data_IF_977634564644
#
_entry.id   IF_977634564644
#
_cell.length_a   1.000
_cell.length_b   1.000
_cell.length_c   1.000
_cell.angle_alpha   90.00
_cell.angle_beta   90.00
_cell.angle_gamma   90.00
#
_symmetry.space_group_name_H-M   'P 1'
#
loop_
_entity.id
_entity.type
_entity.pdbx_description
1 polymer ?
#
# COMPACT_ATOMS: atom_id res chain seq x y z
N UNK A 1 -5.45 33.85 -4.69
CA UNK A 1 -7.15 33.78 -5.04
C UNK A 1 -6.69 32.05 -4.71
N UNK A 2 -7.40 31.75 -3.30
CA UNK A 2 -7.03 30.13 -2.86
C UNK A 2 -7.67 29.51 -3.27
N UNK A 3 -7.28 28.09 -4.48
CA UNK A 3 -8.41 27.51 -4.88
C UNK A 3 -8.05 26.06 -5.03
N UNK A 4 -8.78 24.75 -5.32
CA UNK A 4 -8.44 23.71 -5.52
C UNK A 4 -8.84 22.99 -7.01
N UNK A 5 -7.72 22.67 -7.71
CA UNK A 5 -7.49 22.26 -8.92
C UNK A 5 -7.20 20.61 -8.94
N UNK A 6 -7.96 20.49 -10.02
CA UNK A 6 -8.22 18.66 -10.15
C UNK A 6 -7.20 18.44 -11.01
N UNK A 7 -5.98 17.95 -10.74
CA UNK A 7 -4.68 17.57 -11.91
C UNK A 7 -4.63 16.48 -11.94
N UNK A 8 -5.37 15.17 -11.63
CA UNK A 8 -5.62 13.83 -12.27
C UNK A 8 -6.75 13.52 -12.07
N UNK A 9 -7.40 12.67 -12.76
CA UNK A 9 -8.75 11.76 -12.70
C UNK A 9 -9.57 12.37 -13.33
N UNK A 10 -11.15 12.41 -13.77
CA UNK A 10 -11.63 12.05 -14.70
C UNK A 10 -12.52 13.96 -14.80
N UNK A 11 -12.25 14.56 -14.04
CA UNK A 11 -12.71 15.99 -14.03
C UNK A 11 -11.09 16.52 -14.01
N UNK A 12 -9.87 16.54 -14.73
CA UNK A 12 -9.01 17.16 -14.79
C UNK A 12 -8.94 18.57 -15.14
N UNK A 13 -8.24 19.60 -15.07
CA UNK A 13 -8.53 20.66 -15.21
C UNK A 13 -9.87 21.93 -14.49
N UNK A 14 -10.64 21.20 -13.86
CA UNK A 14 -11.57 21.89 -13.16
C UNK A 14 -10.87 22.29 -11.74
N UNK A 15 -11.19 24.03 -11.70
CA UNK A 15 -10.35 24.58 -10.44
C UNK A 15 -12.19 25.18 -9.56
N UNK A 16 -11.91 24.97 -8.24
CA UNK A 16 -12.61 25.61 -7.57
C UNK A 16 -12.25 26.78 -6.70
N UNK A 17 -12.97 27.94 -6.86
CA UNK A 17 -12.64 29.22 -5.70
C UNK A 17 -12.82 28.73 -4.24
N UNK A 18 -11.84 29.08 -3.90
CA UNK A 18 -11.85 28.52 -2.05
C UNK A 18 -12.25 29.89 -1.52
N UNK A 19 -12.03 30.81 -1.77
CA UNK A 19 -12.45 32.54 -1.51
C UNK A 19 -13.59 32.58 -1.96
N UNK A 20 -14.61 31.59 -2.34
CA UNK A 20 -15.72 32.04 -2.61
C UNK A 20 -16.79 31.79 -1.66
N UNK A 21 -16.37 30.66 -0.65
CA UNK A 21 -17.33 30.62 0.59
C UNK A 21 -16.55 30.00 1.65
N UNK A 22 -16.86 29.78 2.94
CA UNK A 22 -16.07 29.52 3.92
C UNK A 22 -15.99 28.05 4.37
N UNK A 23 -17.19 27.16 3.59
CA UNK A 23 -17.31 25.60 3.42
C UNK A 23 -17.67 25.19 2.01
N UNK A 24 -16.52 24.45 1.65
CA UNK A 24 -16.91 23.48 0.57
C UNK A 24 -17.67 22.10 0.83
N UNK A 25 -18.37 21.29 0.19
CA UNK A 25 -18.62 20.06 0.18
C UNK A 25 -17.79 19.58 -1.35
N UNK A 26 -17.50 18.27 -0.72
CA UNK A 26 -16.71 16.97 -2.44
C UNK A 26 -17.52 16.23 -1.89
N UNK A 27 -17.83 14.89 -3.27
CA UNK A 27 -18.64 13.69 -2.95
C UNK A 27 -19.04 13.26 -4.19
N UNK A 28 -19.63 12.48 -4.39
CA UNK A 28 -20.14 11.44 -5.79
C UNK A 28 -21.60 12.51 -5.93
N UNK A 29 -22.66 12.88 -5.09
CA UNK A 29 -24.02 13.21 -5.13
C UNK A 29 -23.60 14.95 -5.69
N UNK A 30 -23.77 15.02 -6.84
CA UNK A 30 -24.14 16.44 -7.62
C UNK A 30 -25.39 17.26 -7.08
N UNK A 31 -26.22 16.54 -6.10
CA UNK A 31 -27.24 17.83 -5.00
C UNK A 31 -26.94 17.98 -3.83
N UNK A 32 -25.39 17.50 -3.43
CA UNK A 32 -25.17 17.45 -2.12
C UNK A 32 -23.70 18.38 -1.56
N UNK A 33 -23.02 18.51 -3.19
CA UNK A 33 -21.56 18.81 -2.86
C UNK A 33 -21.48 20.33 -4.36
N UNK A 34 -20.25 20.71 -3.89
CA UNK A 34 -20.15 21.98 -5.01
C UNK A 34 -19.07 21.18 -5.92
N UNK A 35 -18.38 20.38 -5.79
CA UNK A 35 -17.31 19.49 -6.67
C UNK A 35 -18.57 17.88 -6.77
N UNK A 36 -18.95 18.05 -7.30
CA UNK A 36 -19.18 16.31 -8.08
C UNK A 36 -18.52 15.35 -8.59
N UNK A 37 -17.44 14.45 -7.44
CA UNK A 37 -16.74 13.16 -8.41
C UNK A 37 -17.48 12.12 -8.47
N UNK A 38 -18.05 11.73 -9.67
CA UNK A 38 -18.98 11.19 -10.12
C UNK A 38 -18.84 9.57 -9.93
N UNK A 39 -17.50 9.30 -9.29
CA UNK A 39 -17.19 7.65 -9.23
C UNK A 39 -17.58 7.40 -8.02
N UNK A 40 -18.10 6.20 -8.10
CA UNK A 40 -18.48 4.91 -6.95
C UNK A 40 -18.04 4.88 -5.97
N UNK A 41 -16.72 4.66 -6.04
CA UNK A 41 -15.54 5.16 -4.78
C UNK A 41 -15.47 5.95 -4.15
N UNK A 42 -16.54 7.28 -4.06
CA UNK A 42 -16.71 8.69 -3.69
C UNK A 42 -17.87 8.04 -2.76
N UNK A 43 -17.78 8.48 -1.46
CA UNK A 43 -19.15 8.55 -0.67
C UNK A 43 -20.00 9.68 -1.27
N UNK A 44 -21.49 9.80 -0.87
CA UNK A 44 -22.52 10.70 -1.90
C UNK A 44 -22.02 12.39 -1.26
N UNK A 45 -21.43 12.17 0.31
CA UNK A 45 -20.81 13.49 1.14
C UNK A 45 -19.60 13.08 1.54
N UNK A 46 -18.08 13.17 0.97
CA UNK A 46 -17.09 12.45 0.94
C UNK A 46 -16.23 13.08 2.13
N UNK A 47 -16.26 14.50 2.11
CA UNK A 47 -15.04 15.42 2.85
C UNK A 47 -15.57 16.80 2.77
N UNK A 48 -15.33 17.95 3.38
CA UNK A 48 -15.59 19.04 3.10
C UNK A 48 -13.63 19.73 3.44
N UNK A 49 -14.01 21.06 2.95
CA UNK A 49 -12.71 21.47 3.20
C UNK A 49 -12.94 23.14 3.43
N UNK A 50 -12.80 23.48 4.78
CA UNK A 50 -13.26 24.67 5.76
C UNK A 50 -11.92 25.80 6.29
N UNK A 51 -12.27 26.81 6.43
CA UNK A 51 -11.35 27.70 6.63
C UNK A 51 -11.37 28.03 8.16
N UNK A 52 -10.83 28.39 8.67
CA UNK A 52 -10.76 29.10 10.12
C UNK A 52 -9.25 29.75 9.95
N UNK A 53 -9.69 31.26 9.94
CA UNK A 53 -9.00 32.57 9.96
C UNK A 53 -7.96 32.46 8.65
N UNK A 54 -7.31 32.33 8.54
CA UNK A 54 -6.44 32.28 7.54
C UNK A 54 -5.96 30.98 6.73
N UNK A 55 -6.37 29.83 7.51
CA UNK A 55 -5.68 28.42 7.54
C UNK A 55 -6.89 27.39 6.88
N UNK A 56 -6.57 26.87 5.91
CA UNK A 56 -7.48 25.88 5.43
C UNK A 56 -7.58 24.44 6.30
N UNK A 57 -8.39 24.17 5.95
CA UNK A 57 -9.00 22.60 6.87
C UNK A 57 -9.29 21.47 6.14
N UNK A 58 -9.49 20.56 6.08
CA UNK A 58 -10.02 18.58 4.79
C UNK A 58 -10.43 17.91 6.48
N UNK A 59 -11.96 18.06 6.22
CA UNK A 59 -12.10 16.85 7.14
C UNK A 59 -12.97 15.91 6.30
N UNK A 60 -12.87 14.37 6.49
CA UNK A 60 -13.34 13.53 5.80
C UNK A 60 -14.74 13.26 6.76
N UNK A 61 -15.56 13.14 5.64
CA UNK A 61 -17.35 12.95 6.62
C UNK A 61 -17.84 11.83 6.61
N UNK A 62 -16.74 10.73 7.26
CA UNK A 62 -16.81 9.64 7.70
C UNK A 62 -17.03 8.65 6.41
N UNK A 63 -16.13 9.18 5.16
CA UNK A 63 -16.40 8.28 4.05
C UNK A 63 -16.34 7.00 3.41
N UNK A 64 -16.61 5.88 2.92
CA UNK A 64 -16.29 5.02 2.69
C UNK A 64 -15.03 4.33 2.37
N UNK A 65 -14.51 5.09 1.43
CA UNK A 65 -12.75 4.66 1.57
C UNK A 65 -11.81 5.65 1.95
N UNK A 66 -12.29 6.66 2.51
CA UNK A 66 -11.39 7.83 3.06
C UNK A 66 -10.76 8.37 2.63
N UNK A 67 -10.41 9.92 2.81
CA UNK A 67 -9.58 10.82 1.99
C UNK A 67 -8.04 11.09 2.66
N UNK A 68 -7.20 11.01 1.91
CA UNK A 68 -5.87 11.20 1.71
C UNK A 68 -4.96 12.33 1.17
N UNK A 69 -4.28 12.77 2.46
CA UNK A 69 -3.66 14.23 1.72
C UNK A 69 -1.89 13.85 2.21
N UNK A 70 -1.37 13.77 0.60
CA UNK A 70 0.20 13.48 0.58
C UNK A 70 0.50 12.24 0.62
N UNK A 71 -1.14 11.23 0.57
CA UNK A 71 -0.40 10.34 0.20
C UNK A 71 -1.07 9.26 1.25
N UNK A 72 -1.10 10.03 2.79
CA UNK A 72 -1.30 9.38 3.98
C UNK A 72 -2.65 9.83 4.66
N UNK A 73 -3.56 9.32 5.02
CA UNK A 73 -4.86 8.79 5.17
C UNK A 73 -5.33 9.74 6.08
N UNK A 74 -6.49 10.68 6.04
CA UNK A 74 -6.57 11.85 7.40
C UNK A 74 -7.59 10.91 8.05
N UNK A 75 -7.81 11.69 9.60
CA UNK A 75 -8.94 10.85 10.50
C UNK A 75 -10.13 11.48 9.69
N UNK A 76 -11.02 10.78 10.19
CA UNK A 76 -12.33 11.15 10.17
C UNK A 76 -13.36 11.46 10.77
N UNK A 77 -14.10 13.06 10.71
CA UNK A 77 -14.77 13.48 11.46
C UNK A 77 -13.87 14.63 12.51
N UNK A 78 -12.43 14.56 11.81
CA UNK A 78 -11.40 15.44 12.56
C UNK A 78 -10.58 16.27 11.18
N UNK A 79 -11.21 17.91 11.69
CA UNK A 79 -10.42 18.57 10.83
C UNK A 79 -8.60 18.21 9.92
N UNK A 80 -7.99 18.38 9.40
CA UNK A 80 -6.74 18.31 9.09
C UNK A 80 -6.59 19.37 8.61
N UNK A 81 -5.28 20.63 9.03
CA UNK A 81 -4.76 21.26 7.64
C UNK A 81 -4.36 21.17 6.79
N UNK A 82 -5.03 21.69 5.51
CA UNK A 82 -4.14 21.26 4.25
C UNK A 82 -2.99 23.04 3.98
N UNK A 83 -1.69 22.88 2.91
CA UNK A 83 -0.90 24.09 2.88
C UNK A 83 -1.20 24.24 1.51
N UNK A 84 -0.38 25.37 1.08
CA UNK A 84 -0.36 25.43 -0.67
C UNK A 84 0.55 24.23 -0.94
N UNK A 85 -0.34 23.57 -2.68
CA UNK A 85 0.37 22.73 -2.78
C UNK A 85 0.16 20.89 -2.73
N UNK A 86 -0.37 21.25 -1.24
CA UNK A 86 -0.72 19.98 -0.76
C UNK A 86 -1.49 19.17 -1.57
N UNK A 87 -1.49 17.55 -1.61
CA UNK A 87 -2.06 17.08 -2.94
C UNK A 87 -3.23 16.26 -1.93
N UNK A 88 -4.53 16.47 -2.14
CA UNK A 88 -5.76 15.67 -1.84
C UNK A 88 -5.97 14.56 -2.93
N UNK A 89 -6.10 13.19 -1.97
CA UNK A 89 -6.80 12.06 -2.97
C UNK A 89 -7.95 11.45 -2.48
N UNK A 90 -8.67 11.53 -3.51
CA UNK A 90 -10.19 10.50 -3.16
C UNK A 90 -10.65 9.39 -4.42
N UNK A 91 -10.77 8.35 -4.06
CA UNK A 91 -11.17 7.30 -5.14
C UNK A 91 -10.13 7.33 -6.17
N UNK A 92 -10.22 7.84 -7.76
CA UNK A 92 -9.23 8.06 -8.88
C UNK A 92 -9.02 9.44 -8.76
N UNK A 93 -9.17 10.42 -8.18
CA UNK A 93 -9.42 11.95 -8.22
C UNK A 93 -8.30 12.20 -7.88
N UNK A 94 -7.42 13.27 -8.02
CA UNK A 94 -6.25 14.15 -7.35
C UNK A 94 -6.47 15.56 -7.29
N UNK A 95 -6.64 16.34 -6.79
CA UNK A 95 -6.61 17.34 -6.38
C UNK A 95 -5.61 18.41 -5.60
N UNK A 96 -5.18 19.34 -6.13
CA UNK A 96 -4.14 20.19 -5.93
C UNK A 96 -4.49 21.63 -5.13
N UNK A 97 -4.34 22.34 -3.82
CA UNK A 97 -4.21 23.23 -2.95
C UNK A 97 -3.71 24.10 -3.55
N UNK A 98 -3.80 25.20 -4.28
CA UNK A 98 -3.03 26.40 -4.32
C UNK A 98 -3.33 28.27 -3.96
N UNK A 99 -2.29 29.07 -4.05
CA UNK A 99 -3.01 30.04 -3.56
C UNK A 99 -3.12 30.40 -2.32
N UNK A 100 -3.02 29.60 -1.44
CA UNK A 100 -3.22 29.20 0.22
C UNK A 100 -2.21 29.83 0.60
N UNK A 101 -2.50 30.99 1.74
CA UNK A 101 -1.53 31.52 2.44
C UNK A 101 -0.68 31.01 4.16
N UNK A 102 0.32 29.53 3.49
CA UNK A 102 0.57 29.20 5.01
C UNK A 102 1.96 27.85 4.64
N UNK A 103 3.35 28.15 5.04
CA UNK A 103 3.74 27.02 4.79
C UNK A 103 3.77 26.38 6.43
N UNK A 104 2.68 26.17 6.77
CA UNK A 104 2.89 25.34 8.22
C UNK A 104 2.84 23.98 8.19
N UNK A 105 3.20 23.81 9.23
CA UNK A 105 3.04 21.66 9.64
C UNK A 105 1.51 21.44 9.23
N UNK A 106 1.31 19.80 8.91
CA UNK A 106 0.10 19.65 9.13
C UNK A 106 -0.88 19.92 10.39
N UNK A 107 -1.90 20.61 10.71
CA UNK A 107 -2.21 20.51 12.11
C UNK A 107 -3.61 20.32 12.34
N UNK A 108 -3.85 19.10 13.14
CA UNK A 108 -5.61 18.61 13.32
C UNK A 108 -5.95 19.91 14.58
N UNK A 109 -7.22 20.61 14.21
CA UNK A 109 -8.05 21.35 14.61
C UNK A 109 -8.72 20.76 16.25
N UNK A 110 -8.26 19.63 16.38
CA UNK A 110 -8.18 19.10 17.56
C UNK A 110 -6.67 19.69 18.93
N UNK A 111 -6.19 20.11 18.13
CA UNK A 111 -4.55 20.38 18.75
C UNK A 111 -4.78 21.55 18.83
N UNK A 112 -5.72 22.56 18.56
CA UNK A 112 -5.82 24.29 19.28
C UNK A 112 -5.95 24.68 20.12
N UNK A 113 -4.93 24.64 21.37
CA UNK A 113 -5.08 25.33 22.38
C UNK A 113 -4.95 26.99 22.28
N UNK A 114 -5.73 27.92 23.25
CA UNK A 114 -5.00 29.23 22.80
C UNK A 114 -4.13 29.37 23.79
N UNK A 115 -3.38 30.37 23.72
CA UNK A 115 -1.72 31.03 23.71
C UNK A 115 -0.38 29.82 24.46
N UNK A 116 0.54 30.75 23.36
CA UNK A 116 1.95 30.72 24.42
C UNK A 116 2.71 29.35 24.24
N UNK A 117 4.01 28.93 23.63
CA UNK A 117 4.75 28.06 24.02
C UNK A 117 5.33 27.16 22.67
N UNK A 118 6.48 27.84 22.10
CA UNK A 118 7.10 26.83 21.76
C UNK A 118 7.08 25.68 20.46
N UNK A 119 8.18 26.38 19.27
CA UNK A 119 8.03 25.03 17.84
C UNK A 119 8.58 23.87 18.53
N UNK A 120 8.82 23.00 17.54
CA UNK A 120 9.49 21.85 17.13
C UNK A 120 9.57 22.09 15.59
N UNK A 121 10.59 21.36 14.90
CA UNK A 121 10.94 21.62 13.91
C UNK A 121 10.82 20.24 12.65
N UNK A 122 10.78 20.87 11.36
CA UNK A 122 10.86 20.49 10.09
C UNK A 122 12.01 18.81 10.09
N UNK A 123 11.40 17.72 9.18
CA UNK A 123 12.16 16.90 9.32
C UNK A 123 13.86 17.12 8.15
N UNK A 124 14.91 16.63 8.72
CA UNK A 124 16.79 16.87 8.65
C UNK A 124 16.55 16.39 7.03
N UNK A 125 17.69 17.08 6.15
CA UNK A 125 18.03 16.68 4.61
C UNK A 125 19.09 15.26 5.37
N UNK A 126 19.52 15.00 6.45
CA UNK A 126 20.40 13.74 6.81
C UNK A 126 19.22 12.62 6.65
N UNK A 127 18.19 12.51 6.95
CA UNK A 127 16.96 11.84 7.03
C UNK A 127 16.77 11.27 5.52
N UNK A 128 16.80 12.42 4.20
CA UNK A 128 16.79 11.47 3.53
C UNK A 128 17.74 10.81 2.77
N UNK A 129 19.64 11.53 2.79
CA UNK A 129 20.75 10.70 2.49
C UNK A 129 20.72 9.11 3.52
N UNK A 130 20.57 9.21 4.21
CA UNK A 130 20.58 7.73 5.20
C UNK A 130 19.13 6.97 4.65
N UNK A 131 18.42 7.34 4.27
CA UNK A 131 17.17 6.64 3.37
C UNK A 131 17.37 5.88 2.10
N UNK A 132 18.28 7.17 1.44
CA UNK A 132 19.10 6.38 -0.09
C UNK A 132 19.88 5.12 0.22
N UNK A 133 20.73 5.61 1.40
CA UNK A 133 21.66 4.55 1.93
C UNK A 133 21.21 3.04 2.54
N UNK A 134 20.14 2.98 3.45
CA UNK A 134 19.23 1.79 3.15
C UNK A 134 18.66 0.88 2.21
N UNK A 135 17.88 1.26 1.18
CA UNK A 135 17.48 0.95 0.18
C UNK A 135 18.71 0.19 -1.01
N UNK A 136 20.03 1.22 -0.79
CA UNK A 136 21.39 0.39 -1.44
C UNK A 136 21.87 -0.80 -0.48
N UNK A 137 21.68 -0.58 0.30
CA UNK A 137 21.99 -1.33 2.04
C UNK A 137 21.44 -3.27 1.68
N UNK A 138 19.95 -3.05 1.32
CA UNK A 138 19.07 -3.69 1.22
C UNK A 138 19.51 -4.21 -0.27
N UNK A 139 19.56 -3.70 -1.56
CA UNK A 139 19.90 -4.26 -2.23
C UNK A 139 21.28 -5.30 -2.37
N UNK A 140 22.64 -4.53 -1.52
CA UNK A 140 23.67 -4.87 -1.15
C UNK A 140 23.38 -6.38 -0.37
N UNK A 141 22.71 -6.14 0.54
CA UNK A 141 22.21 -7.67 1.44
C UNK A 141 21.70 -8.56 0.66
N UNK A 142 21.12 -8.36 -0.32
CA UNK A 142 20.72 -9.46 -0.58
C UNK A 142 21.71 -10.42 -1.73
N UNK A 143 21.88 -9.32 -2.47
CA UNK A 143 23.09 -9.43 -3.44
C UNK A 143 24.30 -10.29 -2.97
N UNK A 144 24.75 -10.14 -1.37
CA UNK A 144 25.53 -10.74 -0.69
C UNK A 144 25.16 -12.69 -0.37
N UNK A 145 23.92 -12.18 -0.17
CA UNK A 145 23.30 -13.99 0.18
C UNK A 145 23.16 -14.60 -0.84
N UNK A 146 23.17 -14.22 -2.45
CA UNK A 146 23.09 -14.77 -3.48
C UNK A 146 24.52 -14.98 -3.54
N UNK A 147 25.75 -15.00 -2.93
CA UNK A 147 26.90 -14.88 -3.14
C UNK A 147 27.34 -16.42 -2.61
N UNK A 148 26.27 -16.90 -1.25
CA UNK A 148 26.76 -18.34 -0.45
C UNK A 148 25.88 -18.74 -0.70
N UNK A 149 26.66 -20.27 -0.38
CA UNK A 149 26.47 -21.50 -1.36
C UNK A 149 25.14 -22.52 -0.44
N UNK A 150 23.86 -21.43 0.06
CA UNK A 150 22.71 -21.91 0.64
C UNK A 150 21.60 -22.39 0.08
N UNK A 151 20.90 -23.48 0.59
CA UNK A 151 20.04 -23.57 0.10
C UNK A 151 18.51 -22.71 -0.20
N UNK A 152 18.29 -22.49 -1.31
CA UNK A 152 17.26 -22.12 -1.94
C UNK A 152 15.88 -21.35 -1.24
N UNK A 153 15.80 -22.63 0.03
CA UNK A 153 14.39 -22.01 1.10
C UNK A 153 15.25 -21.23 2.11
N UNK A 154 15.80 -21.72 2.39
CA UNK A 154 16.54 -20.56 3.75
C UNK A 154 17.05 -19.33 2.97
N UNK A 155 17.63 -19.33 1.57
CA UNK A 155 18.02 -18.27 1.31
C UNK A 155 16.34 -17.23 1.00
N UNK A 156 15.34 -18.01 0.93
CA UNK A 156 14.21 -16.80 -0.14
C UNK A 156 14.01 -16.48 1.82
N UNK A 157 13.48 -16.79 2.84
CA UNK A 157 13.31 -16.70 4.19
C UNK A 157 13.99 -16.37 4.90
N UNK A 158 15.58 -15.88 4.55
CA UNK A 158 16.51 -14.98 5.05
C UNK A 158 15.90 -13.42 4.55
N UNK A 159 15.85 -13.37 2.72
CA UNK A 159 15.39 -12.89 2.04
C UNK A 159 14.40 -11.93 2.62
N UNK A 160 13.20 -12.90 2.99
CA UNK A 160 11.34 -12.13 3.45
C UNK A 160 11.71 -11.11 4.57
N UNK A 161 12.85 -11.86 5.54
CA UNK A 161 12.75 -10.98 7.16
C UNK A 161 13.48 -10.11 6.63
N UNK A 162 14.74 -9.76 5.74
CA UNK A 162 14.84 -8.63 5.23
C UNK A 162 14.47 -7.33 5.06
N UNK A 163 12.82 -7.78 4.17
CA UNK A 163 12.10 -6.93 3.25
C UNK A 163 10.96 -6.79 4.93
N UNK A 164 10.94 -7.58 5.89
CA UNK A 164 10.20 -7.33 7.41
C UNK A 164 11.03 -6.74 7.64
N UNK A 165 12.14 -6.73 8.10
CA UNK A 165 12.92 -5.46 8.56
C UNK A 165 12.48 -4.13 8.16
N UNK A 166 13.14 -3.62 6.83
CA UNK A 166 12.97 -2.65 5.83
C UNK A 166 11.69 -2.38 5.88
N UNK A 167 10.74 -2.80 6.05
CA UNK A 167 9.15 -2.33 5.80
C UNK A 167 7.89 -2.45 6.96
N UNK A 168 8.45 -1.99 8.49
CA UNK A 168 7.89 -2.69 9.53
C UNK A 168 6.63 -2.35 9.71
N UNK A 169 5.88 -1.68 8.68
CA UNK A 169 4.23 -1.45 8.49
C UNK A 169 3.64 -2.71 7.73
N UNK A 170 4.69 -4.02 7.60
CA UNK A 170 3.74 -4.94 6.76
C UNK A 170 3.49 -6.05 8.04
N UNK A 171 2.79 -6.44 7.76
CA UNK A 171 2.37 -8.01 8.65
C UNK A 171 3.11 -9.09 8.31
N UNK A 172 2.62 -9.48 7.22
CA UNK A 172 3.34 -10.84 6.54
C UNK A 172 3.45 -10.56 5.15
N UNK A 173 4.45 -11.66 4.86
CA UNK A 173 5.39 -11.51 3.26
C UNK A 173 5.62 -12.92 3.20
N UNK A 174 5.16 -13.52 1.62
CA UNK A 174 4.99 -14.75 1.14
C UNK A 174 5.87 -15.17 -0.22
N UNK A 175 6.57 -15.93 -0.38
CA UNK A 175 6.89 -15.69 -2.00
C UNK A 175 6.00 -17.26 -2.54
N UNK A 176 5.91 -16.78 -3.56
CA UNK A 176 4.65 -18.26 -4.10
C UNK A 176 5.92 -18.46 -5.79
N UNK A 177 5.86 -20.10 -5.92
CA UNK A 177 6.41 -20.03 -7.19
C UNK A 177 5.35 -20.58 -8.51
N UNK A 178 5.47 -20.36 -9.59
CA UNK A 178 4.42 -21.11 -10.48
C UNK A 178 5.10 -22.29 -11.02
N UNK A 179 4.02 -23.31 -11.51
CA UNK A 179 4.27 -24.67 -11.62
C UNK A 179 4.56 -24.69 -13.06
N UNK A 180 5.16 -24.11 -13.71
CA UNK A 180 5.57 -24.17 -14.83
C UNK A 180 4.88 -23.81 -15.87
N UNK A 181 5.22 -24.23 -17.22
CA UNK A 181 4.16 -23.66 -18.66
C UNK A 181 2.97 -24.90 -18.73
N UNK A 182 3.36 -25.94 -18.26
CA UNK A 182 1.95 -27.08 -18.03
C UNK A 182 1.07 -26.30 -17.25
N UNK A 183 0.90 -25.98 -16.24
CA UNK A 183 -0.09 -25.43 -15.21
C UNK A 183 -0.15 -23.86 -15.24
N UNK A 184 -0.16 -23.38 -16.23
CA UNK A 184 0.03 -21.67 -16.87
C UNK A 184 -1.36 -21.16 -15.15
N UNK A 185 -0.79 -20.19 -14.44
CA UNK A 185 -1.16 -19.66 -13.42
C UNK A 185 -1.42 -20.42 -11.92
N UNK A 186 -1.10 -21.47 -11.73
CA UNK A 186 -0.85 -22.25 -10.34
C UNK A 186 0.59 -21.53 -9.84
N UNK A 187 -0.23 -21.21 -8.53
CA UNK A 187 0.99 -20.53 -7.72
C UNK A 187 0.95 -21.03 -6.60
N UNK A 188 1.96 -21.60 -6.31
CA UNK A 188 3.00 -22.56 -4.92
C UNK A 188 3.01 -21.36 -3.65
N UNK A 189 2.63 -21.48 -3.10
CA UNK A 189 3.73 -20.84 -1.30
C UNK A 189 4.52 -21.73 -1.39
N UNK A 190 6.15 -21.33 -1.33
CA UNK A 190 6.99 -21.80 -1.08
C UNK A 190 7.32 -21.45 0.27
N UNK A 191 7.64 -19.92 0.44
CA UNK A 191 8.13 -19.19 1.87
C UNK A 191 7.28 -18.29 2.22
N UNK A 192 6.80 -18.47 3.57
CA UNK A 192 6.35 -17.21 4.20
C UNK A 192 6.86 -16.78 5.81
N UNK A 193 6.98 -15.53 6.00
CA UNK A 193 7.24 -14.68 7.14
C UNK A 193 6.27 -13.84 7.38
N UNK A 194 6.05 -13.79 8.76
CA UNK A 194 5.14 -12.93 9.88
C UNK A 194 5.74 -12.40 11.13
N UNK A 195 5.27 -10.89 11.19
CA UNK A 195 5.53 -10.53 12.54
C UNK A 195 4.75 -11.14 13.64
N UNK A 196 3.73 -11.84 13.46
CA UNK A 196 3.00 -12.84 14.28
C UNK A 196 2.81 -14.07 13.86
N UNK A 197 2.77 -14.98 14.64
CA UNK A 197 2.47 -16.23 14.34
C UNK A 197 0.91 -16.52 13.73
N UNK A 198 0.94 -15.84 12.66
CA UNK A 198 -0.59 -16.38 11.41
C UNK A 198 -0.20 -17.53 10.26
N UNK A 199 -1.38 -18.09 10.16
CA UNK A 199 -1.52 -18.75 9.05
C UNK A 199 -1.77 -18.04 8.17
N UNK A 200 -0.89 -18.46 6.83
CA UNK A 200 -0.60 -18.17 5.39
C UNK A 200 -2.14 -17.72 4.82
N UNK A 201 -2.68 -16.84 4.65
CA UNK A 201 -3.67 -16.09 4.26
C UNK A 201 -3.89 -15.12 3.42
N UNK A 202 -3.83 -15.64 1.95
CA UNK A 202 -3.28 -14.51 0.78
C UNK A 202 -4.56 -14.40 -0.53
N UNK A 203 -4.55 -13.15 -1.04
CA UNK A 203 -6.09 -13.05 -1.58
C UNK A 203 -5.57 -14.08 -3.12
N UNK A 204 -5.85 -15.02 -3.77
CA UNK A 204 -5.24 -15.44 -4.48
C UNK A 204 -5.53 -14.70 -6.23
N UNK A 205 -6.89 -14.00 -6.11
CA UNK A 205 -7.05 -12.80 -6.85
C UNK A 205 -5.98 -11.82 -7.60
N UNK A 206 -5.33 -11.44 -6.07
CA UNK A 206 -4.02 -10.60 -6.68
C UNK A 206 -2.95 -10.98 -7.04
N UNK A 207 -2.80 -12.36 -6.79
CA UNK A 207 -1.67 -13.42 -7.62
C UNK A 207 -2.20 -13.38 -8.72
N UNK A 208 -3.47 -13.43 -9.05
CA UNK A 208 -3.96 -13.78 -10.59
C UNK A 208 -3.87 -12.68 -11.49
N UNK A 209 -4.18 -11.28 -10.69
CA UNK A 209 -3.62 -10.67 -11.45
C UNK A 209 -2.17 -10.17 -11.73
N UNK A 210 -1.39 -10.52 -10.95
CA UNK A 210 0.27 -10.28 -10.86
C UNK A 210 0.49 -11.17 -12.10
N UNK A 211 0.27 -12.75 -12.18
CA UNK A 211 0.88 -13.20 -13.33
C UNK A 211 0.46 -12.99 -14.68
N UNK A 212 -1.16 -12.81 -14.69
CA UNK A 212 -1.53 -12.61 -15.90
C UNK A 212 -1.21 -11.25 -16.24
N UNK A 213 -1.23 -9.91 -15.42
CA UNK A 213 -1.08 -8.72 -16.53
C UNK A 213 0.42 -8.59 -16.13
N UNK A 214 1.13 -8.99 -15.57
CA UNK A 214 2.71 -9.28 -15.27
C UNK A 214 3.73 -7.82 -14.95
N UNK A 215 2.60 -7.02 -13.86
CA UNK A 215 2.66 -5.62 -13.43
C UNK A 215 2.72 -6.19 -12.17
N UNK A 216 3.50 -5.43 -10.92
CA UNK A 216 2.57 -5.61 -9.67
C UNK A 216 1.29 -4.98 -9.35
N UNK A 217 0.69 -5.62 -8.80
CA UNK A 217 -0.64 -5.60 -8.31
C UNK A 217 -0.68 -4.61 -7.32
N UNK A 218 -1.33 -3.24 -6.74
CA UNK A 218 -1.46 -2.99 -5.36
C UNK A 218 -2.82 -2.48 -5.33
N UNK A 219 -3.08 -2.86 -4.19
CA UNK A 219 -4.31 -3.06 -3.41
C UNK A 219 -4.64 -1.92 -2.25
N UNK A 220 -4.71 -1.09 -1.98
CA UNK A 220 -4.90 0.27 -0.73
C UNK A 220 -5.56 -0.14 0.05
N UNK A 221 -7.10 -0.45 -0.66
CA UNK A 221 -7.79 -1.15 0.15
C UNK A 221 -8.80 -2.16 -0.22
N UNK A 222 -8.63 -3.84 0.65
CA UNK A 222 -9.25 -4.56 -0.12
C UNK A 222 -10.57 -4.78 0.35
N UNK A 223 -11.90 -4.23 1.00
CA UNK A 223 -12.74 -3.77 1.38
C UNK A 223 -13.68 -3.12 0.04
N UNK A 224 -13.03 -2.57 -0.71
CA UNK A 224 -13.65 -1.37 -1.41
C UNK A 224 -13.19 -1.99 -3.08
N UNK A 225 -11.82 -3.06 -3.41
CA UNK A 225 -11.34 -2.99 -4.35
C UNK A 225 -11.90 -4.62 -4.80
N UNK A 226 -11.95 -5.22 -3.66
CA UNK A 226 -12.43 -6.59 -3.94
C UNK A 226 -13.43 -6.67 -4.67
N UNK A 227 -14.35 -7.08 -5.33
CA UNK A 227 -16.14 -7.59 -5.73
C UNK A 227 -16.28 -8.49 -4.15
N UNK A 228 -17.47 -8.11 -4.01
CA UNK A 228 -18.36 -8.77 -2.52
C UNK A 228 -18.03 -10.39 -2.46
N UNK A 229 -17.96 -10.92 -3.98
CA UNK A 229 -17.61 -12.77 -3.52
C UNK A 229 -16.54 -13.12 -2.77
N UNK A 230 -15.44 -12.21 -3.56
CA UNK A 230 -14.15 -12.40 -2.92
C UNK A 230 -14.05 -12.31 -1.42
N UNK A 231 -15.03 -11.89 -0.82
CA UNK A 231 -14.91 -12.05 0.61
C UNK A 231 -15.16 -13.05 1.01
N UNK A 232 -14.24 -14.08 1.45
CA UNK A 232 -14.38 -15.45 2.15
C UNK A 232 -14.73 -14.89 3.82
N UNK A 233 -16.50 -15.24 4.40
CA UNK A 233 -16.97 -15.05 5.54
C UNK A 233 -15.96 -16.02 6.99
N UNK A 234 -15.24 -15.26 7.68
CA UNK A 234 -14.64 -16.01 8.44
C UNK A 234 -13.50 -16.16 9.29
N UNK A 235 -12.63 -15.27 8.43
CA UNK A 235 -11.18 -14.79 9.00
C UNK A 235 -10.63 -13.56 9.60
N UNK A 236 -10.59 -14.08 11.13
CA UNK A 236 -10.75 -12.63 12.07
C UNK A 236 -9.37 -11.79 12.21
N UNK A 237 -8.37 -11.64 11.07
CA UNK A 237 -7.72 -10.75 10.61
C UNK A 237 -8.06 -10.73 9.30
N UNK A 238 -8.52 -9.29 9.22
CA UNK A 238 -9.08 -9.30 7.36
C UNK A 238 -7.77 -8.25 6.86
N UNK A 239 -7.23 -8.75 5.83
CA UNK A 239 -6.28 -8.86 5.24
C UNK A 239 -6.59 -7.01 4.37
N UNK A 240 -6.52 -6.10 4.99
CA UNK A 240 -6.87 -4.83 4.34
C UNK A 240 -6.09 -3.83 3.18
N UNK A 241 -5.07 -4.22 2.92
CA UNK A 241 -4.08 -3.92 2.01
C UNK A 241 -3.07 -4.69 1.47
N UNK A 242 -3.27 -4.72 0.39
CA UNK A 242 -2.11 -5.78 0.00
C UNK A 242 -1.14 -5.36 -1.37
N UNK A 243 -0.36 -6.21 -1.88
CA UNK A 243 0.90 -5.83 -2.63
C UNK A 243 1.46 -7.36 -3.02
N UNK A 244 1.01 -7.74 -4.90
CA UNK A 244 1.77 -8.23 -5.44
C UNK A 244 2.58 -8.13 -6.49
N UNK A 245 3.92 -8.34 -6.32
CA UNK A 245 5.01 -7.98 -7.16
C UNK A 245 5.46 -9.38 -8.32
N UNK A 246 5.32 -9.27 -9.38
CA UNK A 246 5.37 -10.54 -10.41
C UNK A 246 7.49 -10.57 -10.35
N UNK A 247 7.87 -12.19 -9.83
CA UNK A 247 9.49 -12.42 -10.27
C UNK A 247 9.82 -12.57 -11.66
N UNK A 248 9.74 -11.60 -12.59
CA UNK A 248 9.93 -11.92 -13.66
C UNK A 248 11.30 -12.16 -14.41
N UNK A 249 11.58 -13.38 -15.29
CA UNK A 249 13.03 -13.34 -15.93
C UNK A 249 12.77 -13.66 -17.14
N UNK A 250 13.50 -12.78 -18.23
CA UNK A 250 13.21 -12.51 -19.26
C UNK A 250 11.72 -12.72 -19.64
N UNK A 251 10.75 -13.71 -20.17
CA UNK A 251 9.60 -13.71 -20.68
C UNK A 251 8.45 -14.54 -19.69
N UNK A 252 9.21 -15.01 -18.81
CA UNK A 252 8.44 -15.61 -17.64
C UNK A 252 7.96 -14.89 -16.37
N UNK A 253 6.74 -15.36 -15.66
CA UNK A 253 6.57 -15.11 -14.76
C UNK A 253 6.90 -16.43 -13.55
N UNK A 254 8.07 -16.57 -13.09
CA UNK A 254 8.66 -17.65 -12.24
C UNK A 254 7.73 -17.54 -10.55
N UNK A 255 7.33 -16.37 -10.72
CA UNK A 255 6.70 -16.20 -9.15
C UNK A 255 5.93 -15.24 -8.78
N UNK A 256 5.79 -14.60 -7.87
CA UNK A 256 4.91 -13.52 -7.04
C UNK A 256 5.77 -13.25 -5.92
N UNK A 257 6.28 -12.16 -5.20
CA UNK A 257 6.30 -11.86 -3.61
C UNK A 257 5.12 -11.24 -3.41
N UNK A 258 4.11 -11.47 -2.66
CA UNK A 258 2.91 -11.01 -2.00
C UNK A 258 2.95 -10.40 -0.81
N UNK A 259 2.71 -9.47 -0.44
CA UNK A 259 2.65 -8.52 1.13
C UNK A 259 1.40 -8.39 1.47
N UNK A 260 1.25 -8.12 2.59
CA UNK A 260 0.39 -8.04 3.19
C UNK A 260 0.38 -7.02 4.54
N UNK A 261 -0.89 -5.80 4.74
CA UNK A 261 -1.00 -5.52 5.64
C UNK A 261 -2.68 -5.75 6.55
N UNK A 262 -2.48 -5.95 7.54
CA UNK A 262 -4.17 -5.43 8.26
C UNK A 262 -4.58 -4.23 8.82
N UNK A 263 -3.75 -2.98 7.85
CA UNK A 263 -4.03 -1.89 7.96
C UNK A 263 -4.21 -1.52 6.17
N UNK A 264 -5.47 -0.52 5.95
CA UNK A 264 -5.55 -0.02 4.97
C UNK A 264 -4.13 1.18 4.60
N UNK A 265 -3.89 1.26 3.14
CA UNK A 265 -3.32 1.90 3.07
C UNK A 265 -1.63 1.50 3.63
N UNK A 266 -1.68 0.58 3.79
CA UNK A 266 -0.22 0.02 4.08
C UNK A 266 1.00 0.17 3.55
N UNK A 267 0.76 0.20 2.08
CA UNK A 267 1.62 0.47 0.73
C UNK A 267 2.19 1.89 0.56
N UNK A 268 3.38 2.61 0.50
CA UNK A 268 3.69 4.05 -0.40
C UNK A 268 4.07 3.44 -1.25
N UNK A 269 4.03 4.14 -2.49
CA UNK A 269 4.89 3.93 -3.89
C UNK A 269 6.35 3.54 -3.85
N UNK A 270 7.00 3.96 -2.78
CA UNK A 270 8.59 3.92 -2.39
C UNK A 270 8.68 2.79 -2.07
N UNK A 271 7.62 1.69 -1.73
CA UNK A 271 8.00 0.50 -1.39
C UNK A 271 7.59 -0.46 -2.34
N UNK A 272 7.09 -0.42 -3.29
CA UNK A 272 6.84 -0.84 -4.92
C UNK A 272 7.97 -0.32 -5.59
N UNK A 273 9.38 0.60 -5.05
CA UNK A 273 9.74 0.81 -6.53
C UNK A 273 11.03 -0.53 -5.40
N UNK A 274 11.52 -0.28 -4.04
CA UNK A 274 12.04 -1.02 -3.74
C UNK A 274 12.34 -2.55 -3.49
N UNK A 275 11.31 -3.20 -3.53
CA UNK A 275 10.66 -4.51 -4.04
C UNK A 275 10.96 -4.67 -5.39
N UNK A 276 10.76 -3.84 -6.35
CA UNK A 276 10.90 -4.33 -7.74
C UNK A 276 12.10 -3.87 -8.04
N UNK A 277 12.96 -3.21 -7.06
CA UNK A 277 14.91 -3.42 -7.53
C UNK A 277 15.33 -4.69 -7.12
N UNK A 278 14.54 -5.21 -6.18
CA UNK A 278 15.56 -6.71 -5.58
C UNK A 278 14.57 -7.98 -6.07
N UNK A 279 13.85 -7.73 -7.16
CA UNK A 279 13.15 -8.64 -8.30
C UNK A 279 14.13 -9.78 -9.07
N UNK A 280 15.42 -9.05 -9.69
CA UNK A 280 15.85 -9.64 -10.36
C UNK A 280 17.27 -10.08 -9.73
N UNK A 281 17.56 -9.93 -8.70
CA UNK A 281 18.50 -11.00 -7.27
C UNK A 281 17.33 -12.21 -7.04
N UNK A 282 16.42 -12.18 -6.95
CA UNK A 282 15.95 -13.74 -6.48
C UNK A 282 15.24 -14.03 -7.67
N UNK A 283 15.23 -13.22 -8.76
CA UNK A 283 14.36 -14.26 -9.85
C UNK A 283 16.12 -15.09 -10.59
N UNK A 284 16.94 -14.48 -10.80
CA UNK A 284 18.89 -15.50 -10.46
C UNK A 284 18.62 -16.43 -9.62
N UNK A 285 18.40 -16.16 -8.52
CA UNK A 285 18.45 -17.15 -7.55
C UNK A 285 17.14 -18.78 -7.72
N UNK A 286 16.08 -18.11 -8.02
CA UNK A 286 15.33 -18.98 -8.40
C UNK A 286 15.90 -19.91 -9.72
N UNK A 287 15.93 -19.12 -10.99
CA UNK A 287 16.37 -19.94 -11.91
C UNK A 287 17.61 -21.02 -11.90
N UNK A 288 18.83 -20.38 -10.96
CA UNK A 288 19.84 -21.44 -10.48
C UNK A 288 19.68 -22.61 -10.00
N UNK A 289 18.42 -22.60 -8.95
CA UNK A 289 18.04 -23.57 -8.34
C UNK A 289 16.77 -24.36 -8.86
N UNK A 290 16.19 -24.25 -9.91
CA UNK A 290 15.28 -24.75 -10.82
C UNK A 290 16.49 -25.49 -11.70
N UNK A 291 17.11 -25.23 -12.17
CA UNK A 291 18.29 -25.69 -13.30
C UNK A 291 18.56 -26.97 -12.67
N UNK A 292 19.07 -26.50 -11.35
CA UNK A 292 19.84 -27.85 -10.47
C UNK A 292 18.64 -28.94 -10.13
N UNK A 293 17.47 -29.16 -10.04
CA UNK A 293 16.16 -29.65 -9.56
C UNK A 293 16.02 -29.52 -8.01
N UNK A 294 16.33 -28.58 -7.80
CA UNK A 294 16.32 -28.15 -6.29
C UNK A 294 15.42 -27.60 -5.89
N UNK A 295 14.52 -26.83 -6.80
CA UNK A 295 13.35 -25.92 -6.34
C UNK A 295 12.48 -27.04 -7.48
N UNK A 296 11.53 -28.11 -6.97
CA UNK A 296 10.41 -28.04 -7.51
C UNK A 296 9.54 -27.74 -7.21
N UNK A 297 7.96 -27.26 -7.90
CA UNK A 297 6.87 -26.73 -7.55
C UNK A 297 6.06 -28.12 -6.77
N UNK A 298 7.00 -29.24 -6.24
CA UNK A 298 6.06 -30.03 -5.63
C UNK A 298 5.71 -30.08 -4.00
N UNK A 299 4.37 -29.90 -3.89
CA UNK A 299 3.22 -29.50 -2.42
C UNK A 299 3.72 -28.66 -1.64
N UNK A 300 2.57 -28.37 -1.32
CA UNK A 300 2.77 -27.23 -0.02
C UNK A 300 3.59 -27.57 0.70
N UNK A 301 3.86 -26.79 2.11
CA UNK A 301 4.80 -26.64 2.95
C UNK A 301 3.73 -27.45 3.53
N UNK A 302 3.83 -28.51 4.94
CA UNK A 302 2.99 -29.20 5.33
C UNK A 302 2.96 -28.37 6.62
N UNK A 303 2.25 -27.08 6.75
CA UNK A 303 2.28 -26.36 8.19
C UNK A 303 0.86 -27.02 7.95
N UNK A 304 -0.47 -27.18 7.18
CA UNK A 304 -1.38 -27.25 7.63
C UNK A 304 -1.93 -28.50 7.89
N UNK A 305 -1.28 -29.89 8.11
CA UNK A 305 -1.63 -30.98 8.28
C UNK A 305 -1.43 -30.95 9.97
N UNK A 306 -0.27 -30.22 10.81
CA UNK A 306 0.09 -30.75 12.02
C UNK A 306 -1.28 -29.94 13.31
N UNK A 307 -2.08 -28.85 12.78
CA UNK A 307 -2.97 -28.46 13.55
C UNK A 307 -4.07 -28.77 13.66
N UNK A 308 -4.46 -29.80 12.29
CA UNK A 308 -5.71 -30.07 12.56
C UNK A 308 -5.85 -31.55 12.90
N UNK A 309 -4.73 -32.06 13.12
CA UNK A 309 -5.10 -33.23 14.14
C UNK A 309 -4.64 -33.34 15.98
N UNK A 310 -4.53 -31.94 16.38
CA UNK A 310 -4.69 -31.17 17.19
C UNK A 310 -6.43 -31.16 18.14
N UNK A 311 -6.73 -30.24 17.03
CA UNK A 311 -8.43 -30.60 17.50
C UNK A 311 -8.71 -31.34 17.42
N UNK A 312 -8.42 -33.10 16.89
CA UNK A 312 -9.25 -34.09 16.70
C UNK A 312 -9.19 -35.02 17.88
N UNK A 313 -8.36 -34.46 19.03
CA UNK A 313 -8.16 -34.97 19.91
C UNK A 313 -8.41 -34.52 21.46
N UNK A 314 -9.20 -33.28 21.31
CA UNK A 314 -10.19 -33.03 22.41
C UNK A 314 -11.66 -33.02 22.05
#
# INVERSE_FOLDING_TARGET
>A
MSSLVVIDGPLKGQLLDLDSKEIFFCGRSPKMNDIALLEIAVSRKHFKIFRIGKDFFIEDLNSKHGTLVNGEPIPPGEGFQINDGDLISVGNTVMQLTGVGGKGPLIKPASLPGHTGEVPTQPDEQTKERRSAKELELVYSVSELLKTQMDINVFLKSFLKLVLEALPRIDNASIFLSQGRAEKGKMVEIVADSYEKSTSRYKKEILKRVVNERKTIRMSNTDFELPQSYIEKGDTLEIKSAMGVPIISKDEVLGAIYIESIKPYGFRKKDQFLLNSLIGPIAVAIEKNRLDGKIAPEKPLPFREKLLNIFKKF
#
